data_IF_670556666952
#
_entry.id   IF_670556666952
#
_cell.length_a   1.000
_cell.length_b   1.000
_cell.length_c   1.000
_cell.angle_alpha   90.00
_cell.angle_beta   90.00
_cell.angle_gamma   90.00
#
_symmetry.space_group_name_H-M   'P 1'
#
loop_
_entity.id
_entity.type
_entity.pdbx_description
1 polymer ?
#
# COMPACT_ATOMS: atom_id res chain seq x y z
N UNK A 1 14.63 -24.71 -21.19
CA UNK A 1 13.67 -23.60 -21.48
C UNK A 1 13.99 -22.81 -20.07
N UNK A 2 14.79 -21.76 -20.14
CA UNK A 2 15.19 -21.02 -19.24
C UNK A 2 14.86 -19.67 -20.37
N UNK A 3 14.07 -19.63 -20.98
CA UNK A 3 14.54 -18.90 -22.07
C UNK A 3 13.63 -17.52 -22.64
N UNK A 4 13.78 -16.30 -21.68
CA UNK A 4 13.77 -15.33 -22.49
C UNK A 4 14.69 -14.03 -21.52
N UNK A 5 16.26 -13.93 -21.92
CA UNK A 5 16.92 -12.83 -21.23
C UNK A 5 16.66 -11.64 -20.74
N UNK A 6 15.76 -10.95 -21.77
CA UNK A 6 14.74 -9.81 -21.72
C UNK A 6 13.40 -9.81 -20.33
N UNK A 7 13.32 -10.91 -20.05
CA UNK A 7 12.14 -11.16 -18.85
C UNK A 7 13.44 -11.32 -17.19
N UNK A 8 14.10 -11.77 -17.50
CA UNK A 8 15.22 -11.91 -16.21
C UNK A 8 16.14 -10.85 -15.91
N UNK A 9 16.30 -10.47 -16.82
CA UNK A 9 17.48 -8.65 -17.05
C UNK A 9 15.93 -7.79 -16.47
N UNK A 10 14.71 -7.92 -17.37
CA UNK A 10 13.45 -6.94 -16.60
C UNK A 10 12.76 -6.96 -15.12
N UNK A 11 13.19 -8.13 -14.54
CA UNK A 11 12.57 -8.75 -13.90
C UNK A 11 14.09 -7.76 -12.66
N UNK A 12 15.50 -8.12 -13.11
CA UNK A 12 16.39 -7.26 -11.84
C UNK A 12 16.04 -5.91 -12.32
N UNK A 13 16.10 -5.33 -13.20
CA UNK A 13 15.79 -3.97 -13.46
C UNK A 13 14.81 -3.12 -12.54
N UNK A 14 13.52 -3.67 -12.07
CA UNK A 14 12.70 -3.54 -11.91
C UNK A 14 12.86 -3.42 -10.18
N UNK A 15 13.52 -4.31 -9.79
CA UNK A 15 14.28 -4.56 -8.54
C UNK A 15 14.94 -3.43 -8.01
N UNK A 16 15.96 -3.27 -8.70
CA UNK A 16 17.15 -2.23 -8.54
C UNK A 16 16.37 -1.04 -8.42
N UNK A 17 15.23 -0.19 -9.31
CA UNK A 17 14.46 0.50 -9.50
C UNK A 17 13.38 0.50 -8.01
N UNK A 18 13.44 -0.60 -8.03
CA UNK A 18 12.57 -0.70 -6.59
C UNK A 18 13.54 -0.53 -5.44
N UNK A 19 14.38 -0.90 -5.23
CA UNK A 19 15.46 -0.03 -4.91
C UNK A 19 16.02 0.98 -4.18
N UNK A 20 16.02 1.16 -4.78
CA UNK A 20 16.61 3.01 -5.18
C UNK A 20 15.90 3.98 -5.26
N UNK A 21 14.38 3.86 -5.89
CA UNK A 21 13.26 4.51 -5.43
C UNK A 21 13.23 4.72 -3.48
N UNK A 22 13.60 3.09 -2.92
CA UNK A 22 13.03 3.38 -1.70
C UNK A 22 14.17 3.65 -0.79
N UNK A 23 15.47 4.08 -1.16
CA UNK A 23 16.58 4.40 -0.38
C UNK A 23 16.28 6.18 -0.89
N UNK A 24 15.73 6.72 -2.08
CA UNK A 24 15.39 7.64 -2.06
C UNK A 24 14.08 8.34 -1.24
N UNK A 25 12.66 7.37 -1.51
CA UNK A 25 12.26 7.85 -0.50
C UNK A 25 12.74 8.07 1.17
N UNK A 26 13.46 6.98 1.33
CA UNK A 26 13.87 7.20 3.32
C UNK A 26 14.92 8.49 3.42
N UNK A 27 15.53 9.04 2.42
CA UNK A 27 16.16 10.34 2.34
C UNK A 27 15.40 11.41 2.26
N UNK A 28 14.50 11.81 1.29
CA UNK A 28 13.74 12.46 1.22
C UNK A 28 12.43 12.47 2.19
N UNK A 29 12.03 11.67 2.65
CA UNK A 29 11.12 11.75 3.75
C UNK A 29 11.70 12.29 5.42
N UNK A 30 13.58 11.92 5.44
CA UNK A 30 14.24 12.45 6.44
C UNK A 30 14.01 13.93 6.49
N UNK A 31 14.61 14.43 5.05
CA UNK A 31 14.62 15.85 4.96
C UNK A 31 13.05 16.47 4.77
N UNK A 32 12.31 15.97 4.98
CA UNK A 32 10.94 16.81 5.23
C UNK A 32 10.31 17.22 3.76
N UNK A 33 11.29 16.66 2.91
CA UNK A 33 10.74 16.70 1.67
C UNK A 33 9.83 15.48 1.28
N UNK A 34 8.40 16.06 1.41
CA UNK A 34 6.95 15.06 1.64
C UNK A 34 6.96 15.04 0.14
N UNK A 35 6.88 15.70 -0.80
CA UNK A 35 6.50 15.66 -2.70
C UNK A 35 7.06 14.88 -2.84
N UNK A 36 8.88 15.15 -2.91
CA UNK A 36 10.10 14.22 -3.37
C UNK A 36 9.74 12.78 -3.29
N UNK A 37 9.01 12.51 -2.03
CA UNK A 37 9.59 10.81 -1.19
C UNK A 37 8.03 10.91 -1.70
N UNK A 38 6.94 11.14 -1.92
CA UNK A 38 5.61 10.53 -2.81
C UNK A 38 6.19 10.01 -3.87
N UNK A 39 6.60 11.19 -4.55
CA UNK A 39 6.89 10.45 -6.21
C UNK A 39 7.67 9.51 -5.73
N UNK A 40 8.97 9.32 -5.39
CA UNK A 40 9.61 7.95 -5.08
C UNK A 40 8.64 6.96 -4.27
N UNK A 41 8.23 6.95 -3.46
CA UNK A 41 7.06 6.11 -3.22
C UNK A 41 5.93 5.42 -4.17
N UNK A 42 5.84 6.33 -5.01
CA UNK A 42 4.97 5.83 -6.47
C UNK A 42 5.81 5.03 -7.18
N UNK A 43 6.87 5.51 -7.54
CA UNK A 43 7.76 5.04 -8.78
C UNK A 43 8.28 3.18 -7.90
N UNK A 44 8.61 3.26 -6.22
CA UNK A 44 8.67 2.08 -6.11
C UNK A 44 7.68 1.02 -5.90
N UNK A 45 6.33 1.24 -5.64
CA UNK A 45 4.95 0.94 -5.87
C UNK A 45 4.37 0.31 -7.30
N UNK A 46 5.03 1.41 -8.32
CA UNK A 46 5.27 0.38 -9.43
C UNK A 46 5.89 -0.36 -9.72
N UNK A 47 6.98 0.04 -10.15
CA UNK A 47 8.15 -1.02 -10.16
C UNK A 47 8.14 -2.22 -9.33
N UNK A 48 7.36 -2.31 -8.25
CA UNK A 48 7.44 -3.59 -7.26
C UNK A 48 6.10 -4.24 -7.86
N UNK A 49 4.67 -3.66 -7.84
CA UNK A 49 3.86 -4.05 -9.02
C UNK A 49 4.24 -4.67 -10.28
N UNK A 50 4.68 -4.29 -10.52
CA UNK A 50 5.44 -4.64 -12.25
C UNK A 50 6.03 -6.08 -12.18
N UNK A 51 7.12 -6.12 -11.21
CA UNK A 51 7.46 -6.87 -10.65
C UNK A 51 6.90 -8.61 -10.09
N UNK A 52 6.03 -8.20 -9.80
CA UNK A 52 5.05 -8.82 -9.07
C UNK A 52 3.89 -9.54 -10.25
N UNK A 53 3.93 -8.96 -11.30
CA UNK A 53 3.10 -9.02 -12.30
C UNK A 53 3.57 -10.00 -13.44
N UNK A 54 5.17 -9.65 -13.51
CA UNK A 54 6.09 -10.24 -14.42
C UNK A 54 6.41 -11.59 -13.84
N UNK A 55 6.25 -11.89 -12.46
CA UNK A 55 6.60 -13.01 -11.92
C UNK A 55 5.77 -14.26 -12.08
N UNK A 56 4.18 -13.56 -11.76
CA UNK A 56 2.77 -14.23 -11.93
C UNK A 56 3.10 -14.59 -13.56
N UNK A 57 3.23 -13.71 -14.55
CA UNK A 57 3.51 -14.56 -16.12
C UNK A 57 4.04 -15.34 -16.48
N UNK A 58 5.50 -15.76 -15.55
CA UNK A 58 6.63 -15.95 -15.53
C UNK A 58 6.05 -17.87 -15.73
N UNK A 59 5.37 -17.91 -15.23
CA UNK A 59 4.74 -19.13 -13.90
C UNK A 59 4.50 -19.97 -14.82
N UNK A 60 5.28 -21.27 -14.93
CA UNK A 60 5.16 -22.22 -16.47
C UNK A 60 4.99 -23.36 -14.99
N UNK A 61 5.38 -23.47 -14.01
CA UNK A 61 5.18 -24.84 -12.73
C UNK A 61 4.79 -24.89 -11.96
N UNK A 62 4.17 -25.72 -10.97
CA UNK A 62 4.01 -25.89 -9.72
C UNK A 62 5.40 -26.15 -8.88
N UNK A 63 4.59 -23.96 -8.44
CA UNK A 63 6.44 -24.00 -7.53
C UNK A 63 6.39 -24.51 -6.35
N UNK A 64 7.31 -25.09 -5.39
CA UNK A 64 7.91 -25.43 -4.46
C UNK A 64 7.12 -24.55 -2.92
N UNK A 65 6.73 -24.95 -2.03
CA UNK A 65 6.28 -24.26 -0.77
C UNK A 65 7.63 -23.67 -0.64
N UNK A 66 8.76 -24.39 -0.44
CA UNK A 66 9.79 -23.14 -0.11
C UNK A 66 10.44 -21.74 -0.92
N UNK A 67 10.19 -22.22 -3.05
CA UNK A 67 10.25 -21.06 -3.46
C UNK A 67 9.43 -19.68 -3.52
N UNK A 68 7.87 -20.54 -2.67
CA UNK A 68 7.14 -19.72 -2.70
C UNK A 68 7.36 -18.34 -1.16
N UNK A 69 7.91 -19.07 -0.10
CA UNK A 69 8.06 -18.50 1.35
C UNK A 69 9.19 -17.66 0.67
N UNK A 70 10.56 -17.63 0.43
CA UNK A 70 11.76 -16.83 0.08
C UNK A 70 11.31 -15.89 -1.22
N UNK A 71 10.50 -16.21 -2.19
CA UNK A 71 10.68 -15.35 -3.78
C UNK A 71 9.38 -14.89 -3.84
N UNK A 72 8.43 -15.01 -2.93
CA UNK A 72 6.94 -13.98 -3.37
C UNK A 72 6.14 -13.58 -2.69
N UNK A 73 6.14 -14.76 -1.17
CA UNK A 73 6.40 -14.07 0.33
C UNK A 73 6.39 -12.36 0.76
N UNK A 74 7.75 -12.64 0.83
CA UNK A 74 8.10 -11.28 1.38
C UNK A 74 8.07 -10.10 0.17
N UNK A 75 8.15 -10.17 -1.19
CA UNK A 75 7.44 -9.21 -2.21
C UNK A 75 6.06 -8.85 -2.27
N UNK A 76 5.46 -10.00 -1.79
CA UNK A 76 3.49 -9.89 -1.70
C UNK A 76 3.27 -8.76 -0.69
N UNK A 77 4.08 -9.14 0.48
CA UNK A 77 4.13 -7.92 1.62
C UNK A 77 4.51 -6.94 1.57
N UNK A 78 5.60 -6.78 1.02
CA UNK A 78 6.54 -5.58 0.54
C UNK A 78 5.28 -4.51 -0.35
N UNK A 79 4.83 -5.25 -1.57
CA UNK A 79 3.80 -4.25 -2.19
C UNK A 79 2.09 -3.96 -1.49
N UNK A 80 2.07 -4.68 -0.44
CA UNK A 80 0.92 -4.41 0.11
C UNK A 80 1.55 -3.59 1.28
N UNK A 81 2.35 -3.60 1.93
CA UNK A 81 2.50 -2.39 2.56
C UNK A 81 3.04 -0.87 1.40
N UNK A 82 3.50 -1.00 0.62
CA UNK A 82 4.13 0.30 -0.14
C UNK A 82 2.37 0.77 -0.43
N UNK A 83 1.34 -0.19 -0.64
CA UNK A 83 0.48 0.64 -0.78
C UNK A 83 -0.21 1.52 0.23
N UNK A 84 -0.45 1.03 1.42
CA UNK A 84 -0.88 1.63 2.59
C UNK A 84 -0.17 2.57 2.96
N UNK A 85 1.50 2.69 2.70
CA UNK A 85 2.81 4.33 2.99
C UNK A 85 1.95 4.56 1.84
N UNK A 86 1.60 4.38 0.23
CA UNK A 86 1.63 5.13 -0.25
C UNK A 86 -0.23 6.32 -0.23
N UNK A 87 -1.01 5.78 0.51
CA UNK A 87 -2.01 6.28 1.08
C UNK A 87 -2.01 7.28 2.15
N UNK A 88 -0.96 6.97 2.84
CA UNK A 88 -0.91 7.82 4.17
C UNK A 88 0.41 8.97 3.43
N UNK A 89 1.03 8.57 2.77
CA UNK A 89 1.78 9.76 1.96
C UNK A 89 0.72 10.94 1.50
N UNK A 90 -0.12 10.41 0.65
CA UNK A 90 -1.11 11.27 0.25
C UNK A 90 -1.65 12.42 1.43
N UNK A 91 -2.30 11.56 2.73
CA UNK A 91 -2.86 12.30 3.83
C UNK A 91 -1.67 13.23 3.77
N UNK A 92 -0.47 12.99 4.27
CA UNK A 92 0.55 14.14 4.56
C UNK A 92 0.95 15.13 3.93
N UNK A 93 0.52 14.74 2.40
CA UNK A 93 0.96 15.76 1.67
C UNK A 93 -0.30 16.64 1.51
N UNK A 94 -1.45 16.81 1.76
CA UNK A 94 -2.90 17.76 1.95
C UNK A 94 -2.50 17.73 2.84
N UNK A 95 -2.01 17.39 4.29
CA UNK A 95 -1.77 18.21 5.43
C UNK A 95 -0.51 19.25 4.78
N UNK A 96 0.45 19.03 4.63
CA UNK A 96 1.24 19.84 4.67
C UNK A 96 1.18 21.26 3.47
N UNK A 97 0.67 21.05 2.40
CA UNK A 97 -0.35 22.30 1.60
C UNK A 97 -0.75 23.09 2.14
N UNK A 98 -1.19 22.71 3.75
CA UNK A 98 -2.34 23.23 4.36
C UNK A 98 -4.14 23.02 3.61
N UNK A 99 -4.58 22.00 3.24
CA UNK A 99 -5.27 21.83 2.73
C UNK A 99 -6.41 21.72 3.90
N UNK A 100 -8.08 22.38 3.01
CA UNK A 100 -9.24 22.38 4.32
C UNK A 100 -9.43 21.09 5.04
N UNK A 101 -9.77 21.04 6.27
CA UNK A 101 -10.51 19.94 6.80
C UNK A 101 -11.58 19.32 5.70
N UNK A 102 -11.97 19.48 4.62
CA UNK A 102 -12.88 19.02 3.75
C UNK A 102 -11.92 18.28 3.17
N UNK A 103 -11.40 18.91 2.54
CA UNK A 103 -10.28 18.45 1.37
C UNK A 103 -9.31 17.12 2.19
N UNK A 104 -9.28 16.91 3.27
CA UNK A 104 -8.38 16.73 4.02
C UNK A 104 -9.63 14.78 4.32
N UNK A 105 -10.14 15.13 4.46
CA UNK A 105 -11.59 14.50 4.51
C UNK A 105 -12.18 13.56 3.47
N UNK A 106 -11.70 14.15 2.10
CA UNK A 106 -12.15 13.75 0.67
C UNK A 106 -10.88 12.54 0.78
N UNK A 107 -9.25 13.30 0.56
CA UNK A 107 -8.38 12.44 0.50
C UNK A 107 -8.26 11.27 1.39
N UNK A 108 -8.47 11.15 2.83
CA UNK A 108 -8.96 10.00 3.72
C UNK A 108 -9.89 9.25 2.95
N UNK A 109 -11.24 9.27 2.06
CA UNK A 109 -12.17 8.83 1.60
C UNK A 109 -11.66 8.20 0.35
N UNK A 110 -10.75 9.16 -0.28
CA UNK A 110 -10.58 8.13 -1.14
C UNK A 110 -9.40 7.33 -1.34
N UNK A 111 -8.16 7.46 -0.01
CA UNK A 111 -7.12 6.51 -0.01
C UNK A 111 -7.76 5.23 0.39
N UNK A 112 -8.53 5.35 1.13
CA UNK A 112 -9.92 4.20 1.80
C UNK A 112 -10.58 3.50 0.47
N UNK A 113 -10.79 4.10 -0.13
CA UNK A 113 -11.50 3.73 -1.75
C UNK A 113 -10.44 2.80 -2.40
N UNK A 114 -9.38 3.65 -2.48
CA UNK A 114 -8.33 3.12 -3.60
C UNK A 114 -7.47 1.12 -2.35
N UNK A 115 -7.42 1.63 -1.36
CA UNK A 115 -7.11 0.47 -0.75
C UNK A 115 -8.01 -0.76 -0.73
N UNK A 116 -9.31 -0.73 -0.42
CA UNK A 116 -10.25 -1.43 -1.30
C UNK A 116 -10.37 -2.07 -2.58
N UNK A 117 -10.43 -0.67 -3.39
CA UNK A 117 -9.91 -1.43 -4.84
C UNK A 117 -9.01 -2.18 -4.77
N UNK A 118 -7.65 -2.05 -4.94
CA UNK A 118 -6.75 -2.61 -4.53
C UNK A 118 -6.53 -4.27 -4.08
N UNK A 119 -7.51 -3.97 -2.92
CA UNK A 119 -7.97 -5.47 -1.81
C UNK A 119 -8.67 -6.13 -3.00
N UNK A 120 -9.74 -5.59 -3.59
CA UNK A 120 -10.69 -6.29 -4.46
C UNK A 120 -10.07 -6.88 -5.97
N UNK A 121 -9.42 -6.28 -6.15
CA UNK A 121 -8.32 -6.55 -7.25
C UNK A 121 -7.78 -8.27 -7.33
N UNK A 122 -6.95 -8.19 -6.09
CA UNK A 122 -6.10 -9.19 -5.65
C UNK A 122 -6.93 -10.43 -5.03
N UNK A 123 -8.19 -10.14 -5.10
CA UNK A 123 -8.92 -11.44 -4.44
C UNK A 123 -9.42 -12.00 -5.39
N UNK A 124 -9.75 -10.92 -6.61
CA UNK A 124 -10.71 -11.43 -7.89
C UNK A 124 -9.48 -12.55 -8.39
N UNK A 125 -8.35 -11.81 -8.41
CA UNK A 125 -7.02 -13.47 -9.02
C UNK A 125 -6.97 -13.99 -8.31
N UNK A 126 -7.28 -14.68 -7.43
CA UNK A 126 -7.80 -15.97 -6.64
C UNK A 126 -6.30 -16.86 -6.37
N UNK A 127 -5.20 -16.17 -6.20
CA UNK A 127 -4.09 -16.93 -6.12
C UNK A 127 -3.77 -16.34 -4.29
N UNK A 128 -2.82 -17.91 -4.22
CA UNK A 128 -2.35 -17.82 -2.69
C UNK A 128 -1.62 -16.40 -2.42
N UNK A 129 -0.54 -16.46 -3.41
CA UNK A 129 0.35 -15.26 -3.05
C UNK A 129 -0.90 -14.16 -2.60
N UNK A 130 -1.87 -14.11 -3.39
CA UNK A 130 -2.62 -12.58 -4.20
C UNK A 130 -3.26 -12.07 -2.36
N UNK A 131 -3.61 -13.02 -1.29
CA UNK A 131 -4.10 -12.95 -0.55
C UNK A 131 -3.54 -12.13 0.37
N UNK A 132 -1.76 -11.74 0.09
CA UNK A 132 -1.04 -11.89 1.25
C UNK A 132 -1.06 -10.52 1.25
N UNK A 133 -1.60 -9.83 0.05
CA UNK A 133 -1.77 -8.37 0.13
C UNK A 133 -2.79 -7.73 0.30
N UNK A 134 -4.32 -7.99 0.49
CA UNK A 134 -5.41 -7.57 1.28
C UNK A 134 -5.04 -7.82 2.65
N UNK A 135 -4.53 -9.28 3.44
CA UNK A 135 -4.54 -8.97 4.82
C UNK A 135 -3.26 -7.97 5.32
N UNK A 136 -2.59 -7.12 4.68
CA UNK A 136 -1.67 -6.04 4.90
C UNK A 136 -2.84 -5.31 4.81
N UNK A 137 -3.23 -5.06 4.10
CA UNK A 137 -4.38 -4.17 4.11
C UNK A 137 -5.23 -4.00 5.12
N UNK A 138 -6.62 -5.40 5.59
CA UNK A 138 -6.82 -5.24 6.35
C UNK A 138 -6.24 -4.97 8.13
N UNK A 139 -4.95 -5.82 8.21
CA UNK A 139 -3.75 -5.05 9.36
C UNK A 139 -4.05 -3.48 9.46
N UNK A 140 -3.62 -2.61 7.94
CA UNK A 140 -3.60 -1.39 8.33
C UNK A 140 -5.47 -0.98 8.54
N UNK A 141 -6.16 -0.96 7.79
CA UNK A 141 -7.24 -0.82 8.67
C UNK A 141 -8.04 -1.36 10.11
N UNK A 142 -7.21 -2.12 10.68
CA UNK A 142 -7.35 -2.63 12.14
C UNK A 142 -6.90 -1.35 12.73
N UNK A 143 -5.21 -1.03 11.73
CA UNK A 143 -4.42 -0.12 12.72
C UNK A 143 -4.98 1.57 12.75
N UNK A 144 -6.19 1.81 11.63
CA UNK A 144 -6.77 3.20 11.67
C UNK A 144 -7.91 2.87 13.09
N UNK A 145 -8.46 1.87 12.84
CA UNK A 145 -9.53 2.07 13.84
C UNK A 145 -9.47 2.05 15.32
N UNK A 146 -8.09 1.34 15.36
CA UNK A 146 -7.06 1.19 16.87
C UNK A 146 -7.24 2.80 16.85
N UNK A 147 -6.52 3.60 16.11
CA UNK A 147 -6.12 4.92 16.35
C UNK A 147 -7.62 5.79 16.55
N UNK A 148 -8.17 5.29 15.69
CA UNK A 148 -9.78 6.21 15.94
C UNK A 148 -11.02 5.81 16.82
N UNK A 149 -10.48 4.92 17.82
CA UNK A 149 -10.79 4.76 18.92
C UNK A 149 -10.62 5.61 20.27
N UNK A 150 -9.46 6.20 20.29
CA UNK A 150 -9.22 7.41 21.14
C UNK A 150 -8.71 8.42 20.38
N UNK A 151 -8.87 8.85 19.40
CA UNK A 151 -8.62 10.06 18.44
C UNK A 151 -7.88 11.01 19.04
N UNK A 152 -6.79 11.49 18.97
CA UNK A 152 -6.34 12.64 19.53
C UNK A 152 -7.02 13.95 19.65
N UNK A 153 -6.99 14.89 20.47
CA UNK A 153 -7.96 16.02 20.45
C UNK A 153 -7.12 16.73 19.55
N UNK A 154 -6.52 17.00 18.26
CA UNK A 154 -6.23 17.94 17.28
C UNK A 154 -7.21 17.17 16.15
N UNK A 155 -7.53 15.60 15.89
CA UNK A 155 -8.32 15.07 15.24
C UNK A 155 -9.93 15.63 15.57
N UNK A 156 -10.18 15.00 16.67
CA UNK A 156 -11.53 15.71 17.03
C UNK A 156 -12.00 17.04 16.91
N UNK A 157 -10.82 17.97 17.26
CA UNK A 157 -11.66 19.30 16.84
C UNK A 157 -11.14 19.78 15.40
N UNK A 158 -10.88 19.27 14.77
CA UNK A 158 -11.04 19.29 13.50
C UNK A 158 -11.83 18.75 13.03
N UNK A 159 -11.96 17.61 13.17
CA UNK A 159 -12.96 16.76 12.00
C UNK A 159 -14.43 16.56 12.95
N UNK A 160 -14.37 16.88 13.69
CA UNK A 160 -15.40 16.26 15.17
C UNK A 160 -15.60 15.09 15.29
N UNK A 161 -16.23 14.81 16.09
CA UNK A 161 -16.49 12.94 16.88
C UNK A 161 -17.21 12.66 16.14
N UNK A 162 -18.38 13.12 15.45
CA UNK A 162 -19.56 11.97 14.22
C UNK A 162 -18.38 11.77 13.04
N UNK A 163 -17.38 12.56 12.66
CA UNK A 163 -17.16 12.16 11.32
C UNK A 163 -16.20 10.95 11.58
N UNK A 164 -15.60 10.72 12.83
CA UNK A 164 -14.55 9.72 13.26
C UNK A 164 -15.20 8.59 13.65
N UNK A 165 -16.51 8.63 14.28
CA UNK A 165 -17.17 7.06 14.25
C UNK A 165 -17.66 6.80 13.05
N UNK A 166 -18.21 7.59 12.46
CA UNK A 166 -19.24 7.39 10.80
C UNK A 166 -17.66 6.68 10.30
N UNK A 167 -15.99 7.37 9.99
CA UNK A 167 -15.33 6.54 9.58
C UNK A 167 -15.14 4.97 10.21
N UNK A 168 -14.54 5.03 11.75
CA UNK A 168 -14.52 3.96 11.95
C UNK A 168 -15.41 2.59 11.99
N UNK A 169 -16.85 3.23 11.94
CA UNK A 169 -17.72 2.04 11.19
C UNK A 169 -17.72 1.38 9.87
N UNK A 170 -17.02 2.35 9.05
CA UNK A 170 -16.94 2.15 7.90
C UNK A 170 -15.81 0.86 7.87
N UNK A 171 -14.95 1.75 8.26
CA UNK A 171 -13.88 0.60 8.27
C UNK A 171 -13.87 -1.18 9.21
N UNK A 172 -14.77 -1.15 10.27
CA UNK A 172 -14.99 -2.16 10.71
C UNK A 172 -16.19 -3.12 9.49
N UNK A 173 -16.99 -2.51 8.99
CA UNK A 173 -18.04 -2.46 8.17
C UNK A 173 -16.57 -3.75 6.61
N UNK A 174 -15.46 -2.82 6.44
CA UNK A 174 -14.65 -3.30 5.60
C UNK A 174 -14.10 -4.54 5.83
N UNK A 175 -13.64 -4.28 7.02
CA UNK A 175 -12.83 -5.31 7.76
C UNK A 175 -13.62 -6.71 7.66
N UNK A 176 -14.79 -6.79 8.00
CA UNK A 176 -15.83 -7.77 8.15
C UNK A 176 -15.94 -8.44 9.78
N UNK A 177 -15.67 -7.03 10.46
CA UNK A 177 -15.71 -7.53 11.76
C UNK A 177 -17.30 -6.67 12.36
N UNK A 178 -18.12 -7.47 12.18
CA UNK A 178 -19.59 -6.74 12.45
C UNK A 178 -19.94 -8.10 13.72
#
# INVERSE_FOLDING_TARGET
FRGRPAVLEGVGYLFAYACAAQIAWTMFFSFCLFLPAFVSQVVALVSLSCLLVSQRLVRRREESRREYWLLRFPFSVHVGWTFVSTALHWSVLSLEYGASPSTQLADAIVSVALLLTVTFLFLGAMTRSSLVVPLIIIWAFVGIYWNLRHPTHQIESRFGGNVCDAFRHSILAFAGIS
#
